data_IF_828122680032
#
_entry.id   IF_828122680032
#
_cell.length_a   1.000
_cell.length_b   1.000
_cell.length_c   1.000
_cell.angle_alpha   90.00
_cell.angle_beta   90.00
_cell.angle_gamma   90.00
#
_symmetry.space_group_name_H-M   'P 1'
#
loop_
_entity.id
_entity.type
_entity.pdbx_description
1 polymer ?
#
# COMPACT_ATOMS: atom_id res chain seq x y z
N UNK A 1 -13.37 15.10 -28.78
CA UNK A 1 -12.96 14.12 -27.42
C UNK A 1 -13.21 13.26 -27.46
N UNK A 2 -13.31 12.08 -27.42
CA UNK A 2 -13.95 10.88 -27.11
C UNK A 2 -14.31 10.84 -25.62
N UNK A 3 -15.26 11.46 -25.11
CA UNK A 3 -15.81 10.92 -23.61
C UNK A 3 -15.94 9.59 -23.44
N UNK A 4 -14.87 9.20 -21.91
CA UNK A 4 -14.88 7.46 -21.87
C UNK A 4 -16.58 7.51 -21.38
N UNK A 5 -16.93 6.07 -21.82
CA UNK A 5 -18.05 5.80 -21.36
C UNK A 5 -18.42 5.85 -19.87
N UNK A 6 -19.07 6.09 -19.24
CA UNK A 6 -18.98 5.86 -17.76
C UNK A 6 -20.45 5.12 -17.34
N UNK A 7 -19.79 3.93 -17.39
CA UNK A 7 -20.45 3.15 -16.70
C UNK A 7 -21.15 3.72 -15.09
N UNK A 8 -22.29 3.15 -14.97
CA UNK A 8 -23.07 3.56 -14.18
C UNK A 8 -22.81 2.78 -12.56
N UNK A 9 -21.30 2.92 -12.55
CA UNK A 9 -20.64 1.87 -11.39
C UNK A 9 -20.99 3.21 -10.19
N UNK A 10 -22.16 2.87 -9.06
CA UNK A 10 -22.21 3.39 -7.34
C UNK A 10 -20.60 3.97 -7.17
N UNK A 11 -21.08 5.05 -6.60
CA UNK A 11 -19.70 5.79 -5.64
C UNK A 11 -19.04 4.88 -4.94
N UNK A 12 -19.65 3.82 -3.78
CA UNK A 12 -19.07 2.61 -3.49
C UNK A 12 -17.69 1.89 -4.79
N UNK A 13 -18.49 1.38 -5.78
CA UNK A 13 -17.93 0.50 -6.62
C UNK A 13 -16.51 1.26 -7.46
N UNK A 14 -16.70 2.88 -7.70
CA UNK A 14 -15.53 3.39 -8.26
C UNK A 14 -14.31 3.95 -7.25
N UNK A 15 -14.89 4.20 -5.75
CA UNK A 15 -13.80 4.09 -4.50
C UNK A 15 -13.40 2.96 -4.40
N UNK A 16 -13.92 1.34 -4.66
CA UNK A 16 -12.85 0.33 -4.42
C UNK A 16 -12.48 0.24 -5.76
N UNK A 17 -12.90 0.59 -6.80
CA UNK A 17 -11.72 -0.09 -8.23
C UNK A 17 -10.58 1.40 -8.54
N UNK A 18 -10.84 2.86 -7.89
CA UNK A 18 -9.86 3.58 -7.83
C UNK A 18 -8.41 3.06 -6.31
N UNK A 19 -8.81 2.24 -5.07
CA UNK A 19 -7.92 1.75 -4.53
C UNK A 19 -7.07 0.75 -4.89
N UNK A 20 -8.21 -0.07 -5.44
CA UNK A 20 -7.39 -1.59 -6.25
C UNK A 20 -6.43 -1.10 -7.36
N UNK A 21 -6.99 -0.13 -8.15
CA UNK A 21 -5.70 0.47 -9.18
C UNK A 21 -4.60 0.92 -8.31
N UNK A 22 -4.77 1.70 -7.97
CA UNK A 22 -3.93 2.34 -7.10
C UNK A 22 -3.11 1.84 -6.46
N UNK A 23 -3.72 0.35 -5.34
CA UNK A 23 -2.97 -0.88 -5.03
C UNK A 23 -2.08 -1.22 -5.56
N UNK A 24 -2.24 -1.99 -6.84
CA UNK A 24 -1.54 -2.76 -7.36
C UNK A 24 -0.18 -2.13 -7.90
N UNK A 25 -0.13 -0.43 -7.52
CA UNK A 25 0.92 -0.07 -7.77
C UNK A 25 2.05 -0.16 -6.61
N UNK A 26 3.51 0.42 -6.80
CA UNK A 26 4.14 0.01 -5.60
C UNK A 26 4.04 1.64 -4.47
N UNK A 27 3.58 2.64 -5.17
CA UNK A 27 3.24 4.21 -4.31
C UNK A 27 2.30 3.50 -3.58
N UNK A 28 1.47 2.84 -3.98
CA UNK A 28 -0.19 2.33 -3.35
C UNK A 28 0.02 1.35 -2.36
N UNK A 29 0.97 0.42 -2.58
CA UNK A 29 1.58 -0.66 -1.83
C UNK A 29 2.27 -0.32 -0.58
N UNK A 30 2.83 0.51 -0.24
CA UNK A 30 3.76 1.76 0.72
C UNK A 30 2.61 2.40 1.35
N UNK A 31 1.37 2.81 0.62
CA UNK A 31 0.38 3.88 1.10
C UNK A 31 -0.02 2.88 2.35
N UNK A 32 -0.99 1.73 1.61
CA UNK A 32 -1.56 1.10 2.71
C UNK A 32 -0.71 -0.06 3.89
N UNK A 33 0.54 -0.57 3.55
CA UNK A 33 1.27 -0.41 4.62
C UNK A 33 1.68 0.64 5.34
N UNK A 34 1.55 2.03 5.20
CA UNK A 34 1.74 3.07 6.36
C UNK A 34 0.55 3.13 6.88
N UNK A 35 -0.88 2.92 6.35
CA UNK A 35 -1.69 2.59 7.21
C UNK A 35 -1.62 1.38 8.40
N UNK A 36 -1.40 0.50 7.60
CA UNK A 36 -1.37 -0.64 8.55
C UNK A 36 -0.32 -0.79 9.97
N UNK A 37 0.94 -0.08 9.70
CA UNK A 37 1.84 -0.07 10.33
C UNK A 37 1.10 1.22 11.60
N UNK A 38 0.24 2.60 11.54
CA UNK A 38 -0.23 3.17 11.89
C UNK A 38 -1.38 2.55 13.17
N UNK A 39 -2.43 1.50 12.39
CA UNK A 39 -3.11 0.87 13.13
C UNK A 39 -2.78 0.28 14.03
N UNK A 40 -1.64 -0.61 13.48
CA UNK A 40 -0.76 -1.52 14.57
C UNK A 40 -0.09 -1.04 15.65
N UNK A 41 0.38 0.10 15.24
CA UNK A 41 1.22 0.56 16.19
C UNK A 41 0.04 1.66 17.15
N UNK A 42 -1.34 2.05 16.41
CA UNK A 42 -1.89 2.41 17.69
C UNK A 42 -2.59 1.67 18.57
N UNK A 43 -2.34 0.03 18.31
CA UNK A 43 -3.55 -0.87 19.45
C UNK A 43 -2.31 -1.80 19.89
N UNK A 44 -0.45 -1.77 19.18
CA UNK A 44 0.55 -2.46 20.18
C UNK A 44 1.20 -1.95 21.09
N UNK A 45 1.56 -2.44 22.57
CA UNK A 45 2.29 -2.21 23.53
C UNK A 45 4.22 -2.36 23.63
N UNK A 46 4.21 -3.38 22.32
CA UNK A 46 5.57 -3.66 21.79
C UNK A 46 5.88 -3.20 20.73
N UNK A 47 6.90 -2.33 20.39
CA UNK A 47 7.20 -2.11 19.24
C UNK A 47 8.66 -2.50 18.61
N UNK A 48 8.80 -4.15 18.99
CA UNK A 48 9.43 -4.93 18.22
C UNK A 48 9.11 -5.73 16.71
N UNK A 49 9.33 -5.89 15.72
CA UNK A 49 8.47 -6.89 14.46
C UNK A 49 7.49 -5.96 13.97
N UNK A 50 6.86 -4.82 14.68
CA UNK A 50 5.71 -4.01 14.17
C UNK A 50 5.92 -4.03 12.29
N UNK A 51 7.15 -3.66 11.97
CA UNK A 51 7.14 -3.45 10.20
C UNK A 51 7.04 -4.45 9.95
N UNK A 52 7.77 -6.04 10.29
CA UNK A 52 7.57 -6.78 9.51
C UNK A 52 5.86 -7.45 9.43
N UNK A 53 5.07 -7.52 10.54
CA UNK A 53 3.80 -7.58 10.86
C UNK A 53 3.09 -6.67 9.72
N UNK A 54 3.15 -5.59 9.96
CA UNK A 54 2.61 -5.13 8.65
C UNK A 54 2.65 -4.46 7.39
N UNK A 55 3.77 -5.15 7.08
CA UNK A 55 4.17 -5.56 5.31
C UNK A 55 3.75 -7.06 5.22
N UNK A 56 3.78 -8.42 5.92
CA UNK A 56 2.80 -9.55 5.90
C UNK A 56 1.30 -9.03 6.10
N UNK A 57 0.56 -8.37 7.06
CA UNK A 57 -0.48 -7.97 6.44
C UNK A 57 -0.99 -7.30 5.57
N UNK A 58 -0.35 -6.37 4.76
CA UNK A 58 -0.24 -5.35 3.48
C UNK A 58 -0.18 -6.87 2.48
N UNK A 59 0.68 -7.67 2.13
CA UNK A 59 1.10 -8.82 1.20
C UNK A 59 -0.54 -9.50 1.37
N UNK A 60 -0.67 -10.06 2.68
CA UNK A 60 -2.34 -11.13 2.86
C UNK A 60 -3.10 -9.79 2.03
N UNK A 61 -3.29 -8.84 2.52
CA UNK A 61 -4.86 -7.99 1.52
C UNK A 61 -4.20 -7.83 -0.06
N UNK A 62 -2.67 -7.76 -0.40
CA UNK A 62 -2.73 -7.72 -1.47
C UNK A 62 -3.12 -8.95 -2.65
N UNK A 63 -2.83 -10.13 -2.01
CA UNK A 63 -2.63 -11.61 -2.70
C UNK A 63 -4.60 -11.57 -2.64
N UNK A 64 -5.17 -11.49 -1.38
CA UNK A 64 -6.78 -11.07 -1.32
C UNK A 64 -7.45 -10.47 -2.60
N UNK A 65 -7.07 -9.33 -2.52
CA UNK A 65 -7.91 -8.29 -3.82
C UNK A 65 -7.19 -8.59 -5.23
N UNK A 66 -5.93 -9.70 -5.52
CA UNK A 66 -5.51 -9.82 -6.76
C UNK A 66 -5.59 -10.84 -7.34
N UNK A 67 -5.23 -11.76 -6.31
CA UNK A 67 -5.05 -13.39 -6.59
C UNK A 67 -3.93 -13.84 -7.64
N UNK A 68 -2.55 -12.90 -7.54
CA UNK A 68 -1.94 -12.80 -8.49
C UNK A 68 -0.58 -13.00 -8.15
N UNK A 69 -0.19 -13.51 -7.03
CA UNK A 69 0.97 -13.27 -6.02
C UNK A 69 1.18 -12.06 -5.35
N UNK A 70 2.33 -11.58 -5.28
CA UNK A 70 3.43 -10.71 -4.52
C UNK A 70 3.45 -9.47 -5.45
N UNK A 71 3.12 -8.31 -5.01
CA UNK A 71 3.33 -6.94 -5.17
C UNK A 71 4.99 -6.49 -5.29
N UNK A 72 5.80 -6.94 -4.69
CA UNK A 72 7.07 -6.83 -4.76
C UNK A 72 7.66 -8.37 -5.13
N UNK A 73 9.13 -8.53 -5.56
CA UNK A 73 9.53 -10.20 -5.45
C UNK A 73 9.59 -10.73 -3.97
N UNK A 74 10.29 -9.90 -2.98
CA UNK A 74 10.90 -10.07 -1.50
C UNK A 74 10.51 -9.29 -0.85
N UNK A 75 10.34 -9.79 0.39
CA UNK A 75 10.41 -8.76 1.69
C UNK A 75 11.96 -7.67 1.91
N UNK A 76 13.08 -8.38 1.14
CA UNK A 76 14.28 -7.06 1.38
C UNK A 76 13.96 -6.14 0.34
N UNK A 77 13.67 -5.96 -0.81
CA UNK A 77 13.37 -5.67 -2.04
C UNK A 77 12.45 -4.53 -1.62
N UNK A 78 11.29 -4.90 -1.02
CA UNK A 78 10.27 -3.94 -0.05
C UNK A 78 11.09 -2.77 1.08
N UNK A 79 12.19 -3.20 1.42
CA UNK A 79 11.95 -2.35 2.47
C UNK A 79 13.25 -1.42 1.88
N UNK A 80 14.23 -2.14 0.96
CA UNK A 80 14.99 -1.53 0.59
C UNK A 80 14.15 -0.15 -0.61
N UNK A 81 12.87 -0.39 -1.28
CA UNK A 81 12.40 0.41 -2.00
C UNK A 81 11.57 1.19 -1.23
N UNK A 82 11.29 0.78 0.10
CA UNK A 82 10.48 1.81 0.79
C UNK A 82 11.76 3.04 1.73
N UNK A 83 12.88 2.28 1.76
CA UNK A 83 13.55 3.31 2.18
C UNK A 83 14.01 4.06 1.27
N UNK A 84 14.51 3.60 0.21
CA UNK A 84 14.96 5.21 -0.70
C UNK A 84 13.47 5.90 -1.11
N UNK A 85 12.21 5.72 -0.78
CA UNK A 85 11.24 6.42 -0.68
C UNK A 85 10.89 7.31 0.52
N UNK A 86 11.55 6.68 1.89
CA UNK A 86 11.47 7.10 2.88
C UNK A 86 12.85 8.54 2.98
N UNK A 87 13.55 8.25 2.39
CA UNK A 87 14.78 8.76 2.49
C UNK A 87 14.72 10.11 1.13
N UNK A 88 13.56 9.86 0.42
CA UNK A 88 13.24 11.07 -0.53
C UNK A 88 12.47 12.31 0.03
N UNK A 89 11.65 11.92 0.89
CA UNK A 89 10.71 12.61 1.70
C UNK A 89 11.51 13.81 2.78
N UNK A 90 13.05 13.22 2.87
CA UNK A 90 14.04 14.11 4.03
C UNK A 90 14.99 15.04 3.30
N UNK A 91 14.25 15.76 1.98
CA UNK A 91 14.86 17.44 1.48
C UNK A 91 13.96 18.03 2.27
N UNK A 92 14.82 18.41 3.74
CA UNK A 92 14.32 19.66 4.33
C UNK A 92 14.48 20.60 3.29
N UNK A 93 13.28 21.60 3.18
CA UNK A 93 13.41 22.64 2.45
C UNK A 93 13.86 23.54 3.85
N UNK A 94 15.16 24.32 3.54
CA UNK A 94 15.53 25.46 4.54
C UNK A 94 14.83 26.62 4.12
#
# INVERSE_FOLDING_TARGET
MGELPTLPLDEPTRKTLAFCLLFQTRRGFFRVYEQQLALIWGSSRKKRGLKSKAYEQTEVLYEQFFQRGRCFPDRENFFDAYSKRAGEKVVKVR
#
